data_IF_708857615400
#
_entry.id   IF_708857615400
#
_cell.length_a   1.000
_cell.length_b   1.000
_cell.length_c   1.000
_cell.angle_alpha   90.00
_cell.angle_beta   90.00
_cell.angle_gamma   90.00
#
_symmetry.space_group_name_H-M   'P 1'
#
loop_
_entity.id
_entity.type
_entity.pdbx_description
1 polymer ?
#
# COMPACT_ATOMS: atom_id res chain seq x y z
N UNK A 1 20.29 -9.27 12.93
CA UNK A 1 19.18 -7.92 13.48
C UNK A 1 19.78 -6.43 13.18
N UNK A 2 20.70 -6.12 13.30
CA UNK A 2 20.71 -4.57 12.73
C UNK A 2 20.51 -4.47 10.97
N UNK A 3 21.27 -5.51 10.64
CA UNK A 3 20.77 -5.69 8.71
C UNK A 3 18.85 -5.64 8.58
N UNK A 4 18.21 -6.05 8.99
CA UNK A 4 16.82 -6.82 9.09
C UNK A 4 16.08 -4.91 9.78
N UNK A 5 17.01 -4.28 10.47
CA UNK A 5 16.45 -3.12 11.05
C UNK A 5 16.46 -1.92 9.84
N UNK A 6 18.16 -2.07 9.36
CA UNK A 6 18.20 -1.33 8.08
C UNK A 6 17.32 -0.93 6.93
N UNK A 7 17.08 -2.45 6.67
CA UNK A 7 15.83 -2.76 5.38
C UNK A 7 14.98 -2.06 5.85
N UNK A 8 14.04 -2.80 7.14
CA UNK A 8 12.71 -2.01 7.80
C UNK A 8 12.89 -0.57 7.63
N UNK A 9 13.61 0.11 7.37
CA UNK A 9 13.95 1.95 7.85
C UNK A 9 14.13 2.23 6.49
N UNK A 10 14.76 1.64 5.40
CA UNK A 10 14.47 1.48 3.79
C UNK A 10 13.21 1.97 3.35
N UNK A 11 12.60 0.48 3.63
CA UNK A 11 11.24 0.02 3.35
C UNK A 11 10.35 1.16 3.36
N UNK A 12 10.33 1.31 4.60
CA UNK A 12 9.48 2.83 5.30
C UNK A 12 9.21 4.05 4.85
N UNK A 13 10.71 4.10 4.36
CA UNK A 13 11.15 5.52 3.82
C UNK A 13 10.64 5.59 2.18
N UNK A 14 11.12 4.48 1.92
CA UNK A 14 10.54 4.71 0.35
C UNK A 14 9.11 4.53 -0.13
N UNK A 15 8.91 3.32 0.17
CA UNK A 15 7.17 3.33 0.29
C UNK A 15 6.25 4.58 1.13
N UNK A 16 6.37 4.94 1.69
CA UNK A 16 6.09 6.70 2.49
C UNK A 16 6.30 7.66 1.58
N UNK A 17 7.83 7.21 0.99
CA UNK A 17 7.83 8.65 0.02
C UNK A 17 7.24 8.54 -1.43
N UNK A 18 7.00 7.21 -2.01
CA UNK A 18 6.14 6.29 -3.00
C UNK A 18 4.68 6.87 -2.55
N UNK A 19 4.07 6.94 -1.57
CA UNK A 19 2.70 7.45 -0.86
C UNK A 19 2.23 8.67 -0.87
N UNK A 20 3.38 9.40 -0.45
CA UNK A 20 3.38 10.65 -0.71
C UNK A 20 3.50 11.49 -1.96
N UNK A 21 4.31 10.63 -2.76
CA UNK A 21 4.15 11.26 -4.17
C UNK A 21 2.85 10.97 -4.78
N UNK A 22 2.45 9.89 -4.66
CA UNK A 22 0.25 9.20 -5.02
C UNK A 22 -0.10 10.60 -4.82
N UNK A 23 -0.31 10.46 -3.51
CA UNK A 23 -0.97 11.30 -2.71
C UNK A 23 -1.18 12.63 -3.35
N UNK A 24 0.11 13.50 -3.90
CA UNK A 24 0.15 15.10 -4.23
C UNK A 24 -0.21 14.89 -6.49
N UNK A 25 -0.33 13.59 -6.31
CA UNK A 25 -0.40 13.23 -8.03
C UNK A 25 -2.26 13.38 -7.85
N UNK A 26 -2.51 12.33 -6.56
CA UNK A 26 -4.08 12.58 -6.58
C UNK A 26 -4.84 13.69 -6.56
N UNK A 27 -4.31 14.29 -5.42
CA UNK A 27 -4.95 15.66 -5.09
C UNK A 27 -5.12 16.58 -6.22
N UNK A 28 -4.09 16.70 -6.74
CA UNK A 28 -3.90 17.43 -8.35
C UNK A 28 -5.14 16.74 -9.33
N UNK A 29 -5.35 15.42 -9.76
CA UNK A 29 -6.17 15.42 -10.23
C UNK A 29 -7.68 14.94 -9.55
N UNK A 30 -7.67 15.40 -8.43
CA UNK A 30 -9.19 15.31 -8.09
C UNK A 30 -9.33 16.20 -6.94
N UNK A 31 -9.16 16.72 -5.83
CA UNK A 31 -8.99 17.94 -4.66
C UNK A 31 -8.52 19.07 -5.48
N UNK A 32 -8.08 19.28 -6.26
CA UNK A 32 -7.29 20.89 -6.75
C UNK A 32 -7.91 20.87 -8.21
N UNK A 33 -8.96 19.93 -9.00
CA UNK A 33 -9.34 20.27 -10.28
C UNK A 33 -10.72 20.79 -10.42
N UNK A 34 -11.10 21.46 -11.50
CA UNK A 34 -11.82 22.68 -11.16
C UNK A 34 -13.45 22.24 -11.53
N UNK A 35 -13.56 20.98 -12.27
CA UNK A 35 -14.57 20.22 -12.08
C UNK A 35 -14.63 18.18 -11.87
N UNK A 36 -14.76 18.20 -10.80
CA UNK A 36 -14.34 16.72 -10.37
C UNK A 36 -15.79 16.23 -10.73
N UNK A 37 -15.44 14.72 -11.62
CA UNK A 37 -16.30 13.90 -12.25
C UNK A 37 -16.17 12.68 -11.94
N UNK A 38 -17.21 11.64 -12.28
CA UNK A 38 -17.54 10.48 -11.43
C UNK A 38 -16.35 9.21 -12.13
N UNK A 39 -15.86 9.81 -13.55
CA UNK A 39 -14.59 8.98 -14.34
C UNK A 39 -13.32 9.23 -13.17
N UNK A 40 -13.33 10.67 -13.30
CA UNK A 40 -12.05 10.80 -11.94
C UNK A 40 -12.22 9.81 -10.75
N UNK A 41 -12.77 9.79 -10.06
CA UNK A 41 -12.98 9.37 -9.31
C UNK A 41 -12.85 8.07 -9.12
N UNK A 42 -13.33 7.07 -10.12
CA UNK A 42 -13.32 6.21 -10.39
C UNK A 42 -11.82 5.51 -10.85
N UNK A 43 -11.24 6.73 -11.42
CA UNK A 43 -9.73 6.25 -11.82
C UNK A 43 -8.78 6.81 -10.43
N UNK A 44 -9.29 7.57 -9.63
CA UNK A 44 -8.83 7.62 -8.55
C UNK A 44 -8.89 6.33 -7.62
N UNK A 45 -9.85 5.62 -7.51
CA UNK A 45 -9.92 4.49 -6.59
C UNK A 45 -9.09 2.86 -7.19
N UNK A 46 -8.98 3.20 -8.79
CA UNK A 46 -8.29 2.27 -9.40
C UNK A 46 -6.26 2.50 -9.08
N UNK A 47 -6.41 3.95 -8.97
CA UNK A 47 -4.78 4.20 -8.42
C UNK A 47 -4.41 3.96 -7.16
N UNK A 48 -5.35 4.08 -6.48
CA UNK A 48 -5.35 3.66 -4.91
C UNK A 48 -4.95 2.14 -5.04
N UNK A 49 -6.16 1.50 -5.46
CA UNK A 49 -5.77 -0.11 -5.83
C UNK A 49 -4.76 -0.57 -6.09
N UNK A 50 -4.03 0.09 -7.03
CA UNK A 50 -2.47 -0.08 -7.67
C UNK A 50 -1.29 -0.05 -7.00
N UNK A 51 -1.94 0.76 -6.23
CA UNK A 51 -0.49 1.83 -5.46
C UNK A 51 -0.37 1.10 -4.46
N UNK A 52 -1.30 0.49 -3.72
CA UNK A 52 -1.72 -0.66 -2.66
C UNK A 52 -0.28 -1.68 -3.20
N UNK A 53 -1.20 -2.40 -4.75
CA UNK A 53 -0.39 -3.64 -5.21
C UNK A 53 1.31 -3.16 -5.22
N UNK A 54 1.58 -2.30 -5.65
CA UNK A 54 2.79 -1.71 -5.56
C UNK A 54 3.56 -1.16 -4.39
N UNK A 55 2.82 -1.22 -3.00
CA UNK A 55 3.60 -1.53 -1.81
C UNK A 55 3.55 -3.11 -1.60
N UNK A 56 3.08 -3.60 -1.98
CA UNK A 56 3.00 -5.43 -1.51
C UNK A 56 3.87 -6.18 -2.41
N UNK A 57 3.86 -5.78 -3.86
CA UNK A 57 5.60 -6.30 -4.73
C UNK A 57 7.08 -5.34 -3.68
N UNK A 58 6.84 -4.46 -3.71
CA UNK A 58 7.88 -3.95 -2.85
C UNK A 58 8.70 -4.66 -1.84
N UNK A 59 7.37 -5.16 -0.82
CA UNK A 59 7.97 -5.56 0.24
C UNK A 59 7.90 -7.12 0.16
N UNK A 60 7.61 -7.68 -1.02
CA UNK A 60 7.61 -9.15 -1.40
C UNK A 60 8.90 -9.52 -2.18
N UNK A 61 9.69 -7.95 -2.78
CA UNK A 61 10.87 -8.18 -3.42
C UNK A 61 12.09 -8.20 -1.95
N UNK A 62 11.50 -7.29 -1.43
CA UNK A 62 12.42 -7.51 -0.20
C UNK A 62 12.79 -8.74 0.70
N UNK A 63 11.39 -9.85 0.74
CA UNK A 63 11.16 -10.85 1.22
C UNK A 63 12.04 -11.98 0.56
N UNK A 64 12.14 -11.75 -0.78
CA UNK A 64 13.15 -12.54 -1.68
C UNK A 64 14.39 -12.31 -1.49
N UNK A 65 14.37 -11.27 -1.35
CA UNK A 65 16.22 -10.92 -1.73
C UNK A 65 16.78 -11.59 0.00
N UNK A 66 15.83 -10.88 1.07
CA UNK A 66 16.27 -10.97 2.28
C UNK A 66 16.22 -12.36 2.87
N UNK A 67 15.67 -12.96 1.63
CA UNK A 67 16.16 -14.84 2.28
C UNK A 67 17.25 -15.54 1.39
N UNK A 68 17.15 -15.07 0.20
CA UNK A 68 18.16 -15.72 -0.74
C UNK A 68 19.69 -15.01 -0.35
N UNK A 69 19.98 -13.57 -0.11
CA UNK A 69 21.36 -13.81 -0.24
C UNK A 69 21.48 -12.80 1.10
N UNK A 70 21.10 -12.96 1.89
CA UNK A 70 21.56 -12.11 3.42
C UNK A 70 21.08 -13.50 4.74
N UNK A 71 20.21 -14.19 4.36
CA UNK A 71 19.90 -15.33 5.19
C UNK A 71 19.22 -15.12 6.49
N UNK A 72 18.61 -14.02 6.74
CA UNK A 72 18.04 -13.36 7.67
C UNK A 72 16.88 -13.99 8.42
N UNK A 73 16.27 -14.88 7.76
CA UNK A 73 15.53 -15.38 8.29
C UNK A 73 14.53 -16.07 7.41
N UNK A 74 13.55 -16.96 7.53
CA UNK A 74 12.64 -17.78 6.36
C UNK A 74 11.64 -17.53 6.86
N UNK A 75 10.55 -17.33 5.31
CA UNK A 75 8.84 -17.77 5.11
C UNK A 75 8.74 -19.07 5.01
N UNK A 76 8.15 -19.75 5.81
CA UNK A 76 8.01 -21.02 5.79
C UNK A 76 7.87 -22.07 4.64
N UNK A 77 8.81 -22.49 4.41
CA UNK A 77 9.55 -22.95 3.46
C UNK A 77 8.37 -24.24 2.50
N UNK A 78 7.67 -24.70 3.01
CA UNK A 78 7.09 -25.74 1.96
C UNK A 78 5.97 -25.02 1.54
N UNK A 79 5.59 -23.61 1.44
CA UNK A 79 4.42 -22.53 0.37
C UNK A 79 5.25 -21.57 0.07
N UNK A 80 6.47 -21.28 0.02
CA UNK A 80 7.24 -20.20 -0.91
C UNK A 80 7.91 -20.29 -1.94
N UNK A 81 7.20 -21.82 -2.35
CA UNK A 81 8.15 -21.79 -3.78
C UNK A 81 8.14 -20.73 -4.96
N UNK A 82 8.86 -19.72 -5.13
CA UNK A 82 8.74 -18.99 -5.95
C UNK A 82 8.34 -17.40 -5.65
N UNK A 83 8.11 -16.47 -6.50
CA UNK A 83 7.73 -14.85 -6.30
C UNK A 83 6.33 -14.84 -6.25
N UNK A 84 5.37 -15.47 -6.57
CA UNK A 84 3.96 -15.74 -6.23
C UNK A 84 3.44 -16.04 -5.02
N UNK A 85 4.58 -16.95 -4.04
CA UNK A 85 4.30 -17.18 -2.98
C UNK A 85 4.94 -16.06 -2.00
N UNK A 86 5.97 -15.67 -2.00
CA UNK A 86 6.61 -14.35 -1.59
C UNK A 86 5.17 -12.74 -1.62
N UNK A 87 4.63 -13.00 -3.05
CA UNK A 87 3.38 -11.85 -3.37
C UNK A 87 2.56 -12.21 -2.47
N UNK A 88 1.83 -13.33 -1.66
CA UNK A 88 0.85 -13.57 -1.33
C UNK A 88 1.50 -13.77 0.28
N UNK A 89 2.35 -13.88 0.95
CA UNK A 89 2.85 -13.63 1.87
C UNK A 89 2.43 -11.98 2.69
N UNK A 90 3.54 -11.65 1.84
CA UNK A 90 3.24 -9.89 1.86
C UNK A 90 1.62 -9.02 1.86
N UNK A 91 1.14 -9.77 0.76
CA UNK A 91 -0.25 -9.37 0.90
C UNK A 91 -0.60 -9.75 1.96
N UNK A 92 -0.76 -10.61 2.60
CA UNK A 92 -1.62 -11.11 3.66
C UNK A 92 -0.93 -10.13 5.20
N UNK A 93 0.22 -9.99 5.44
CA UNK A 93 0.83 -8.87 5.94
C UNK A 93 0.72 -7.82 6.01
N UNK A 94 0.85 -6.89 5.33
CA UNK A 94 0.24 -5.99 4.47
C UNK A 94 -1.19 -5.48 5.26
N UNK A 95 -2.14 -6.56 4.39
CA UNK A 95 -3.31 -5.97 5.16
C UNK A 95 -3.80 -6.65 6.13
N UNK A 96 -3.02 -7.07 6.77
CA UNK A 96 -2.67 -7.20 8.38
C UNK A 96 -4.19 -8.73 8.54
N UNK A 97 -4.50 -9.23 7.34
CA UNK A 97 -5.46 -10.27 7.45
C UNK A 97 -5.13 -11.69 8.10
N UNK A 98 -3.91 -11.81 8.04
CA UNK A 98 -2.75 -12.77 9.09
C UNK A 98 -3.30 -14.43 8.92
N UNK A 99 -3.83 -14.88 8.07
CA UNK A 99 -3.72 -16.36 8.03
C UNK A 99 -3.51 -17.42 8.77
N UNK A 100 -1.80 -16.58 8.76
CA UNK A 100 -1.77 -17.78 9.42
C UNK A 100 -0.80 -19.02 9.05
N UNK A 101 -0.95 -19.21 7.91
CA UNK A 101 -0.34 -20.21 6.67
C UNK A 101 1.08 -20.14 6.15
N UNK A 102 1.60 -18.95 6.13
CA UNK A 102 2.90 -18.06 5.90
C UNK A 102 3.40 -17.30 7.34
N UNK A 103 4.63 -18.01 8.16
CA UNK A 103 5.03 -17.53 8.93
C UNK A 103 6.26 -17.26 8.91
N UNK A 104 6.96 -15.64 9.33
CA UNK A 104 8.44 -15.35 9.53
C UNK A 104 8.73 -16.05 10.33
N UNK A 105 10.21 -16.32 10.03
CA UNK A 105 10.98 -16.37 11.23
C UNK A 105 12.55 -15.75 11.37
N UNK A 106 12.93 -16.05 12.37
CA UNK A 106 14.51 -14.99 12.44
C UNK A 106 14.11 -14.01 12.80
N UNK A 107 14.97 -12.52 11.79
CA UNK A 107 15.04 -11.50 11.80
C UNK A 107 13.66 -10.70 10.58
N UNK A 108 13.52 -12.02 10.01
CA UNK A 108 11.89 -11.28 9.15
C UNK A 108 11.25 -11.04 10.05
N UNK A 109 10.47 -11.53 11.08
CA UNK A 109 9.64 -10.67 11.94
C UNK A 109 9.34 -9.53 11.80
N UNK A 110 10.75 -8.86 12.31
CA UNK A 110 10.82 -7.14 12.75
C UNK A 110 10.13 -6.88 11.01
N UNK A 111 10.87 -6.95 9.73
CA UNK A 111 10.32 -5.91 8.64
C UNK A 111 8.52 -6.92 8.63
N UNK A 112 8.46 -8.01 8.91
CA UNK A 112 6.69 -8.74 8.97
C UNK A 112 6.04 -7.39 10.03
N UNK A 113 6.58 -7.69 11.23
CA UNK A 113 5.69 -6.42 12.13
C UNK A 113 5.92 -4.76 11.18
N UNK A 114 6.96 -4.40 10.69
CA UNK A 114 6.98 -3.08 10.17
C UNK A 114 6.20 -2.73 9.19
N UNK A 115 5.62 -3.66 8.06
CA UNK A 115 5.05 -3.71 6.69
C UNK A 115 3.19 -4.08 7.73
N UNK A 116 3.06 -4.73 8.86
CA UNK A 116 1.56 -4.62 8.83
C UNK A 116 1.50 -3.38 9.46
N UNK A 117 2.14 -2.57 10.07
CA UNK A 117 1.67 -1.21 10.75
C UNK A 117 2.07 -0.45 9.43
N UNK A 118 2.99 -0.41 8.23
CA UNK A 118 2.75 0.45 7.28
C UNK A 118 1.49 0.40 6.49
N UNK A 119 1.10 -1.13 6.15
CA UNK A 119 -0.29 -1.34 5.39
C UNK A 119 -1.43 -0.75 6.14
N UNK A 120 -1.59 -0.84 7.23
CA UNK A 120 -2.30 -0.44 8.24
C UNK A 120 -2.57 1.02 7.93
N UNK A 121 -1.52 1.43 8.29
CA UNK A 121 -1.39 3.48 8.16
C UNK A 121 -1.93 3.87 6.90
N UNK A 122 -1.56 3.20 5.50
CA UNK A 122 -1.73 3.63 4.13
C UNK A 122 -3.17 3.24 3.99
N UNK A 123 -3.62 2.27 4.57
CA UNK A 123 -4.78 1.77 3.95
C UNK A 123 -5.76 2.61 4.83
N UNK A 124 -5.60 3.33 6.17
CA UNK A 124 -6.73 4.68 6.74
C UNK A 124 -6.33 5.40 6.01
N UNK A 125 -5.16 6.17 5.50
CA UNK A 125 -4.70 7.25 5.04
C UNK A 125 -5.64 7.80 3.55
N UNK A 126 -5.46 6.04 2.90
CA UNK A 126 -6.39 5.76 1.60
C UNK A 126 -7.64 6.12 1.91
N UNK A 127 -8.32 5.51 3.06
CA UNK A 127 -9.94 5.65 3.46
C UNK A 127 -10.22 7.42 3.56
N UNK A 128 -9.05 8.32 4.49
CA UNK A 128 -9.75 9.59 4.56
C UNK A 128 -9.42 10.32 3.27
N UNK A 129 -8.55 9.73 2.37
CA UNK A 129 -8.36 10.72 1.19
C UNK A 129 -9.97 10.58 0.35
N UNK A 130 -10.55 9.31 0.46
CA UNK A 130 -11.38 8.75 -0.44
C UNK A 130 -12.94 9.90 -0.31
N UNK A 131 -12.59 9.80 1.13
CA UNK A 131 -13.43 10.16 2.17
C UNK A 131 -13.88 12.31 1.55
N UNK A 132 -12.59 12.29 1.59
CA UNK A 132 -12.50 14.03 1.18
C UNK A 132 -13.02 14.34 -0.39
N UNK A 133 -12.30 13.29 -1.66
CA UNK A 133 -12.86 13.73 -2.16
C UNK A 133 -14.25 13.35 -2.81
N UNK A 134 -14.96 12.33 -2.28
CA UNK A 134 -16.13 12.15 -2.31
C UNK A 134 -16.86 13.49 -1.99
N UNK A 135 -16.65 14.04 -1.05
CA UNK A 135 -17.30 14.77 -0.54
C UNK A 135 -17.42 15.85 -1.44
N UNK A 136 -15.79 16.52 -1.85
CA UNK A 136 -15.99 17.32 -3.15
C UNK A 136 -17.01 16.83 -4.53
N UNK A 137 -16.73 15.55 -4.92
CA UNK A 137 -17.77 15.25 -6.28
C UNK A 137 -18.90 15.79 -5.74
N UNK A 138 -19.83 15.15 -5.04
CA UNK A 138 -20.91 15.56 -4.54
C UNK A 138 -21.27 16.84 -4.54
N UNK A 139 -20.16 17.74 -4.17
CA UNK A 139 -20.59 19.26 -4.28
C UNK A 139 -20.39 19.75 -5.56
N UNK A 140 -19.48 19.20 -6.14
CA UNK A 140 -19.68 19.65 -7.72
C UNK A 140 -20.47 19.38 -8.45
N UNK A 141 -21.09 18.46 -8.35
CA UNK A 141 -22.19 17.57 -8.51
C UNK A 141 -23.33 18.34 -8.35
N UNK A 142 -24.27 18.95 -7.04
CA UNK A 142 -24.97 19.30 -6.70
C UNK A 142 -24.71 20.77 -7.33
N UNK A 143 -23.91 21.50 -7.65
CA UNK A 143 -23.38 23.05 -7.97
C UNK A 143 -24.20 22.99 -9.46
N UNK A 144 -23.88 21.59 -10.41
CA UNK A 144 -23.72 21.92 -11.72
C UNK A 144 -25.47 21.16 -12.02
N UNK A 145 -26.14 20.99 -11.40
CA UNK A 145 -27.53 20.88 -11.05
C UNK A 145 -27.97 21.82 -11.17
N UNK A 146 -27.93 23.26 -9.70
CA UNK A 146 -28.32 24.07 -9.56
C UNK A 146 -28.38 25.48 -11.24
N UNK A 147 -27.03 25.26 -12.15
CA UNK A 147 -26.86 26.01 -12.80
C UNK A 147 -27.78 26.39 -13.61
N UNK A 148 -28.25 25.05 -14.16
CA UNK A 148 -29.32 24.12 -15.18
C UNK A 148 -30.82 24.45 -15.20
N UNK A 149 -31.34 24.56 -13.86
CA UNK A 149 -32.61 25.41 -13.72
C UNK A 149 -32.78 26.34 -13.52
#
# INVERSE_FOLDING_TARGET
MTTAILISILLILLTTGVRLAFFMVAAKFTLESKDFTWHRFFCLMLGIYISHVFDIVVYALAYYFAWHMLEIGTLSEDRTDGLLGHFYASAVMYTTIGFGDILPTGHLRFIASTQGLSGLLYLAWSASFIFAAMNRMLKDRNSSFERHR
#
